data_IF_386819978673
#
_entry.id   IF_386819978673
#
_cell.length_a   1.000
_cell.length_b   1.000
_cell.length_c   1.000
_cell.angle_alpha   90.00
_cell.angle_beta   90.00
_cell.angle_gamma   90.00
#
_symmetry.space_group_name_H-M   'P 1'
#
loop_
_entity.id
_entity.type
_entity.pdbx_description
1 polymer ?
#
# COMPACT_ATOMS: atom_id res chain seq x y z
N UNK A 1 -7.19 -13.23 -11.29
CA UNK A 1 -7.22 -12.57 -9.83
C UNK A 1 -7.27 -11.16 -9.46
N UNK A 2 -7.87 -10.50 -8.43
CA UNK A 2 -7.81 -9.28 -8.26
C UNK A 2 -6.41 -8.79 -7.68
N UNK A 3 -5.87 -8.03 -7.85
CA UNK A 3 -4.82 -7.17 -7.11
C UNK A 3 -4.84 -6.02 -6.45
N UNK A 4 -4.78 -5.87 -5.14
CA UNK A 4 -4.95 -5.20 -4.02
C UNK A 4 -3.39 -4.47 -3.69
N UNK A 5 -3.59 -3.03 -3.76
CA UNK A 5 -2.70 -2.54 -3.20
C UNK A 5 -2.82 -2.16 -1.89
N UNK A 6 -1.88 -1.89 -0.76
CA UNK A 6 -2.25 -1.43 0.37
C UNK A 6 -1.44 -0.43 0.62
N UNK A 7 -1.49 0.80 1.01
CA UNK A 7 -0.77 2.06 1.47
C UNK A 7 -0.22 2.05 2.87
N UNK A 8 0.53 1.40 3.20
CA UNK A 8 0.39 1.25 4.62
C UNK A 8 0.53 2.75 5.90
N UNK A 9 0.30 2.41 6.72
CA UNK A 9 0.72 3.98 7.67
C UNK A 9 2.01 3.67 8.17
N UNK A 10 2.70 4.78 8.53
CA UNK A 10 4.33 4.99 8.97
C UNK A 10 4.25 4.80 10.29
N UNK A 11 3.55 4.61 11.78
CA UNK A 11 3.36 3.71 12.86
C UNK A 11 3.11 2.30 12.97
N UNK A 12 4.34 2.06 13.64
CA UNK A 12 3.84 0.28 14.16
C UNK A 12 2.38 0.13 14.71
N UNK A 13 2.23 0.77 15.64
CA UNK A 13 0.36 0.79 16.15
C UNK A 13 -0.62 0.36 15.00
N UNK A 14 0.05 1.50 14.03
CA UNK A 14 -1.43 1.76 12.88
C UNK A 14 -1.00 0.07 12.43
N UNK A 15 0.30 0.24 11.57
CA UNK A 15 0.65 -0.62 10.96
C UNK A 15 -0.43 -2.15 11.02
N UNK A 16 0.07 -2.88 12.58
CA UNK A 16 -0.57 -3.94 13.14
C UNK A 16 -2.33 -3.75 13.18
N UNK A 17 -3.16 -2.94 13.13
CA UNK A 17 -4.42 -2.03 13.03
C UNK A 17 -4.97 -2.93 11.90
N UNK A 18 -3.72 -2.19 11.37
CA UNK A 18 -4.30 -2.13 9.41
C UNK A 18 -4.86 -4.26 9.02
N UNK A 19 -3.81 -5.21 9.57
CA UNK A 19 -4.15 -6.48 9.49
C UNK A 19 -5.42 -6.78 9.55
N UNK A 20 -6.57 -6.98 10.73
CA UNK A 20 -7.67 -7.04 10.28
C UNK A 20 -8.70 -6.75 8.90
N UNK A 21 -7.87 -5.57 8.19
CA UNK A 21 -8.15 -5.31 6.85
C UNK A 21 -7.89 -6.72 5.90
N UNK A 22 -6.63 -6.99 5.87
CA UNK A 22 -6.43 -7.57 4.93
C UNK A 22 -6.79 -8.90 5.41
N UNK A 23 -6.86 -9.58 6.27
CA UNK A 23 -7.55 -10.66 6.58
C UNK A 23 -9.14 -10.53 5.94
N UNK A 24 -10.02 -9.26 6.34
CA UNK A 24 -11.66 -9.59 5.98
C UNK A 24 -11.35 -9.55 4.45
N UNK A 25 -9.99 -8.53 3.53
CA UNK A 25 -9.92 -8.78 2.13
C UNK A 25 -9.88 -10.12 1.44
N UNK A 26 -8.97 -10.64 2.91
CA UNK A 26 -9.01 -12.42 1.79
C UNK A 26 -10.07 -13.20 1.88
N UNK A 27 -10.98 -12.66 3.64
CA UNK A 27 -12.50 -13.63 3.52
C UNK A 27 -13.15 -13.63 2.47
N UNK A 28 -13.31 -12.48 1.74
CA UNK A 28 -14.42 -11.77 0.95
C UNK A 28 -13.64 -12.10 -0.61
N UNK A 29 -12.31 -12.85 -0.87
CA UNK A 29 -11.81 -13.29 -1.57
C UNK A 29 -10.31 -13.42 -1.89
N UNK A 30 -10.24 -15.29 -1.22
CA UNK A 30 -9.41 -15.99 -0.97
C UNK A 30 -8.13 -15.93 -1.72
N UNK A 31 -8.75 -15.81 -3.33
CA UNK A 31 -7.51 -15.73 -4.60
C UNK A 31 -6.85 -14.21 -4.82
N UNK A 32 -7.53 -13.57 -4.18
CA UNK A 32 -7.09 -12.33 -4.44
C UNK A 32 -5.28 -12.04 -3.75
N UNK A 33 -4.20 -11.34 -4.45
CA UNK A 33 -3.31 -10.84 -4.36
C UNK A 33 -3.07 -9.64 -3.55
N UNK A 34 -2.73 -9.46 -2.04
CA UNK A 34 -2.58 -8.28 -1.50
C UNK A 34 -0.89 -7.44 -1.57
N UNK A 35 -0.94 -6.32 -2.09
CA UNK A 35 1.13 -6.43 -2.27
C UNK A 35 0.67 -4.68 -0.97
N UNK A 36 1.72 -4.82 -0.54
CA UNK A 36 2.18 -3.55 0.34
C UNK A 36 2.49 -2.41 0.26
N UNK A 37 2.57 -1.47 -0.07
CA UNK A 37 3.63 -0.25 -0.03
C UNK A 37 3.73 0.33 1.57
N UNK A 38 4.89 -0.07 2.00
CA UNK A 38 5.61 0.49 3.55
C UNK A 38 6.63 1.19 3.30
N UNK A 39 6.92 1.44 4.14
CA UNK A 39 8.51 2.28 5.11
C UNK A 39 9.30 1.35 5.02
N UNK A 40 10.42 1.22 5.10
CA UNK A 40 11.26 -0.15 5.73
C UNK A 40 11.17 -0.49 7.22
N UNK A 41 10.81 0.12 8.09
CA UNK A 41 10.99 -0.30 9.52
C UNK A 41 9.41 -0.85 9.99
N UNK A 42 8.25 -1.29 9.20
CA UNK A 42 7.01 -1.44 9.39
C UNK A 42 7.11 -2.23 8.60
N UNK A 43 7.99 -2.43 7.90
CA UNK A 43 7.81 -3.80 6.40
C UNK A 43 7.85 -5.10 7.01
N UNK A 44 8.59 -5.25 8.31
CA UNK A 44 8.72 -6.71 9.34
C UNK A 44 7.15 -7.16 9.59
N UNK A 45 6.18 -6.26 9.93
CA UNK A 45 4.61 -6.14 10.18
C UNK A 45 4.11 -6.85 9.16
N UNK A 46 4.18 -6.53 7.87
CA UNK A 46 3.63 -7.49 6.53
C UNK A 46 4.18 -8.38 6.25
N UNK A 47 5.62 -8.53 6.46
CA UNK A 47 6.14 -10.12 6.18
C UNK A 47 5.51 -11.60 7.11
N UNK A 48 4.96 -10.81 8.19
CA UNK A 48 4.52 -11.52 9.21
C UNK A 48 2.84 -12.23 8.70
N UNK A 49 2.10 -10.98 8.10
CA UNK A 49 1.19 -11.25 7.81
C UNK A 49 0.95 -12.76 6.27
N UNK A 50 -0.19 -13.39 6.74
CA UNK A 50 0.34 -14.67 5.37
C UNK A 50 -1.07 -14.30 4.58
N UNK A 51 -1.75 -12.98 4.36
CA UNK A 51 -2.06 -12.89 3.20
C UNK A 51 -1.81 -11.43 2.73
N UNK A 52 -0.47 -11.41 3.03
CA UNK A 52 0.34 -10.52 2.45
C UNK A 52 1.33 -11.20 1.44
N UNK A 53 1.10 -11.11 0.01
CA UNK A 53 1.56 -12.14 -1.53
C UNK A 53 3.31 -11.20 -1.86
N UNK A 54 3.09 -9.43 -1.60
CA UNK A 54 4.17 -8.89 -1.69
C UNK A 54 4.40 -7.71 -0.91
N UNK A 55 5.90 -7.34 -0.52
CA UNK A 55 5.98 -6.05 0.18
C UNK A 55 7.17 -5.36 -0.97
N UNK A 56 6.47 -3.57 -1.19
CA UNK A 56 7.41 -2.86 -2.12
C UNK A 56 7.92 -1.87 -0.72
N UNK A 57 8.83 -1.96 -0.20
CA UNK A 57 9.33 -1.21 0.91
C UNK A 57 10.04 0.54 -0.10
N UNK A 58 9.62 1.29 0.36
CA UNK A 58 10.33 2.57 -0.55
C UNK A 58 10.70 3.47 0.82
N UNK A 59 11.81 3.91 1.41
CA UNK A 59 12.21 4.88 1.52
C UNK A 59 11.93 6.00 1.47
N UNK A 60 10.83 6.79 2.31
CA UNK A 60 10.41 8.09 2.02
C UNK A 60 10.49 9.05 3.24
N UNK A 61 11.99 9.97 2.66
CA UNK A 61 12.50 10.36 3.80
C UNK A 61 11.24 11.48 4.21
N UNK A 62 10.99 11.99 5.68
CA UNK A 62 10.30 12.76 6.36
C UNK A 62 10.24 14.53 6.42
N UNK A 63 9.15 14.63 5.55
CA UNK A 63 9.42 16.54 5.27
C UNK A 63 9.48 16.33 3.72
N UNK A 64 10.47 16.37 3.25
CA UNK A 64 10.71 15.69 1.52
C UNK A 64 9.57 15.13 0.71
N UNK A 65 9.13 16.24 -0.17
CA UNK A 65 8.48 15.74 -1.10
C UNK A 65 8.75 14.37 -2.32
N UNK A 66 9.96 14.38 -2.58
CA UNK A 66 10.52 13.34 -3.27
C UNK A 66 10.01 12.85 -4.44
N UNK A 67 9.92 14.04 -5.16
CA UNK A 67 8.74 13.93 -6.41
C UNK A 67 9.60 12.74 -7.54
N UNK A 68 10.99 12.77 -7.87
CA UNK A 68 12.08 11.72 -8.70
C UNK A 68 11.20 10.30 -7.91
N UNK A 69 11.57 10.05 -6.88
CA UNK A 69 11.19 8.42 -6.08
C UNK A 69 9.63 8.75 -6.07
N UNK A 70 8.95 9.61 -5.98
CA UNK A 70 7.37 8.82 -6.21
C UNK A 70 6.82 8.54 -7.35
N UNK A 71 7.54 9.15 -8.64
CA UNK A 71 7.47 8.90 -10.35
C UNK A 71 7.98 7.52 -10.08
N UNK A 72 8.69 7.14 -9.85
CA UNK A 72 9.66 5.82 -10.21
C UNK A 72 9.00 4.98 -9.77
N UNK A 73 8.24 4.82 -8.32
CA UNK A 73 7.62 4.05 -7.42
C UNK A 73 6.20 4.08 -8.49
N UNK A 74 5.87 4.68 -8.66
CA UNK A 74 4.43 5.01 -9.49
C UNK A 74 4.50 4.17 -10.32
N UNK A 75 5.39 4.51 -11.26
CA UNK A 75 5.98 3.71 -12.85
C UNK A 75 5.62 2.42 -12.14
N UNK A 76 6.78 1.63 -11.43
CA UNK A 76 6.93 0.58 -11.23
C UNK A 76 5.47 -0.22 -10.50
N UNK A 77 4.50 0.50 -9.60
CA UNK A 77 3.04 0.22 -9.57
C UNK A 77 2.59 -0.07 -10.45
N UNK A 78 2.78 0.77 -11.61
CA UNK A 78 1.22 0.72 -12.74
C UNK A 78 1.75 -0.46 -13.10
N UNK A 79 3.32 -1.07 -13.67
CA UNK A 79 3.53 -1.90 -14.11
C UNK A 79 2.92 -3.56 -13.39
N UNK A 80 2.43 -3.12 -12.51
CA UNK A 80 2.04 -4.15 -11.46
C UNK A 80 0.41 -4.29 -11.12
N UNK A 81 0.21 -3.15 -12.54
CA UNK A 81 -1.70 -3.37 -12.73
C UNK A 81 -2.33 -3.64 -11.32
N UNK A 82 -2.46 -2.74 -10.32
CA UNK A 82 -3.61 -3.23 -9.29
C UNK A 82 -4.64 -2.68 -9.69
N UNK A 83 -5.75 -3.78 -9.51
CA UNK A 83 -7.38 -2.85 -9.61
C UNK A 83 -7.83 -1.79 -8.84
N UNK A 84 -7.24 -2.13 -7.51
CA UNK A 84 -7.48 -1.49 -6.55
C UNK A 84 -6.16 -1.32 -5.15
N UNK A 85 -7.06 -0.06 -4.69
CA UNK A 85 -5.86 0.30 -3.44
C UNK A 85 -6.98 1.03 -2.33
N UNK A 86 -6.10 0.52 -1.30
CA UNK A 86 -6.58 1.33 0.07
C UNK A 86 -5.73 2.23 0.82
N UNK A 87 -5.51 3.22 1.00
CA UNK A 87 -4.95 4.42 1.19
C UNK A 87 -4.87 4.87 2.68
N UNK A 88 -4.33 3.92 3.63
CA UNK A 88 -4.52 3.95 4.92
C UNK A 88 -4.13 4.98 5.28
N UNK A 89 -3.12 5.79 5.24
CA UNK A 89 -2.16 7.65 5.65
C UNK A 89 -3.40 8.36 5.36
N UNK A 90 -4.03 8.99 6.42
CA UNK A 90 -4.83 10.28 6.72
C UNK A 90 -4.09 11.71 5.74
N UNK A 91 -3.35 11.50 4.79
CA UNK A 91 -2.13 12.45 4.22
C UNK A 91 -2.75 12.71 2.76
N UNK A 92 -2.43 13.84 2.13
CA UNK A 92 -3.05 14.18 0.75
C UNK A 92 -1.59 13.29 0.01
N UNK A 93 -0.19 13.42 0.42
CA UNK A 93 0.94 12.89 -0.18
C UNK A 93 0.91 11.48 -0.55
N UNK A 94 -0.21 10.68 0.61
CA UNK A 94 -0.15 9.27 0.32
C UNK A 94 -0.86 8.94 -0.85
N UNK A 95 -1.98 9.76 -1.21
CA UNK A 95 -2.75 9.22 -2.31
C UNK A 95 -2.11 9.65 -4.05
N UNK A 96 -0.89 10.62 -3.59
CA UNK A 96 -0.11 10.77 -5.25
C UNK A 96 0.43 9.40 -5.72
N UNK A 97 0.96 8.72 -4.57
CA UNK A 97 1.41 7.40 -6.02
C UNK A 97 0.24 6.66 -6.62
N UNK A 98 -0.58 6.16 -6.15
CA UNK A 98 -1.76 5.43 -6.29
C UNK A 98 -2.30 6.07 -7.51
N UNK A 99 -2.95 7.79 -7.75
CA UNK A 99 -2.99 8.54 -8.62
C UNK A 99 -2.05 8.67 -9.63
N UNK A 100 -0.71 8.65 -9.57
CA UNK A 100 -0.01 8.67 -10.79
C UNK A 100 0.49 7.38 -11.34
N UNK A 101 -0.40 6.32 -10.40
CA UNK A 101 0.02 5.19 -11.39
C UNK A 101 -1.38 4.48 -11.76
N UNK A 102 -2.35 5.43 -12.12
CA UNK A 102 -3.66 5.15 -12.78
C UNK A 102 -4.30 4.25 -11.89
N UNK A 103 -4.04 3.99 -10.99
CA UNK A 103 -5.01 2.86 -10.39
C UNK A 103 -6.57 3.13 -10.14
N UNK A 104 -7.93 2.28 -10.69
CA UNK A 104 -9.01 3.26 -11.02
C UNK A 104 -9.98 2.79 -9.86
N UNK A 105 -9.64 1.93 -9.05
CA UNK A 105 -10.42 2.37 -7.49
C UNK A 105 -9.35 2.59 -6.18
N UNK A 106 -9.78 3.94 -5.70
CA UNK A 106 -9.03 4.04 -4.52
C UNK A 106 -9.74 4.76 -3.44
N UNK A 107 -9.60 4.11 -2.31
CA UNK A 107 -10.39 3.69 -1.55
C UNK A 107 -9.74 4.65 -0.15
N UNK A 108 -9.87 5.31 0.67
CA UNK A 108 -9.74 6.11 1.55
C UNK A 108 -10.82 6.61 2.50
N UNK A 109 -9.45 7.11 3.84
CA UNK A 109 -10.88 8.02 4.59
C UNK A 109 -11.49 9.19 4.18
N UNK A 110 -12.18 9.73 4.77
CA UNK A 110 -12.78 10.62 4.72
C UNK A 110 -12.55 12.15 5.58
#
# INVERSE_FOLDING_TARGET
MQRTLIIAPHWIGDAVMSQPLLAALKQINPTQSIAVLCTPWVASIYRACSEVTEIIEVDFQHGALQWGLRRSVAQQIKEKRFDRVFVLPNSLKSAFIPWLAGIPVRIGYR
#
